data_IF_793135555845
#
_entry.id   IF_793135555845
#
_cell.length_a   1.000
_cell.length_b   1.000
_cell.length_c   1.000
_cell.angle_alpha   90.00
_cell.angle_beta   90.00
_cell.angle_gamma   90.00
#
_symmetry.space_group_name_H-M   'P 1'
#
loop_
_entity.id
_entity.type
_entity.pdbx_description
1 polymer ?
#
# COMPACT_ATOMS: atom_id res chain seq x y z
N UNK A 1 -8.60 5.76 26.50
CA UNK A 1 -7.42 6.55 25.58
C UNK A 1 -7.90 6.80 24.27
N UNK A 2 -8.63 5.69 23.66
CA UNK A 2 -9.09 5.65 21.94
C UNK A 2 -10.11 6.49 22.13
N UNK A 3 -11.09 6.51 22.63
CA UNK A 3 -12.04 7.65 22.42
C UNK A 3 -11.52 9.48 22.55
N UNK A 4 -10.58 9.38 23.11
CA UNK A 4 -9.72 10.46 23.29
C UNK A 4 -9.02 10.62 22.21
N UNK A 5 -8.62 10.20 21.43
CA UNK A 5 -7.64 9.95 19.96
C UNK A 5 -8.69 9.97 18.90
N UNK A 6 -9.90 9.60 19.10
CA UNK A 6 -10.79 9.83 17.81
C UNK A 6 -11.94 10.92 18.37
N UNK A 7 -12.17 11.42 19.39
CA UNK A 7 -12.48 12.76 19.45
C UNK A 7 -11.39 13.89 19.03
N UNK A 8 -9.98 13.85 19.54
CA UNK A 8 -8.84 14.85 18.83
C UNK A 8 -8.85 14.99 17.22
N UNK A 9 -9.42 13.68 16.81
CA UNK A 9 -8.93 13.08 15.28
C UNK A 9 -10.12 14.19 14.58
N UNK A 10 -11.47 13.69 15.39
CA UNK A 10 -12.42 14.59 15.04
C UNK A 10 -12.60 15.85 14.98
N UNK A 11 -11.77 16.23 15.67
CA UNK A 11 -11.72 18.17 15.94
C UNK A 11 -10.81 18.67 14.94
N UNK A 12 -9.73 17.71 14.20
CA UNK A 12 -8.57 18.28 13.34
C UNK A 12 -9.53 17.84 12.12
N UNK A 13 -10.41 16.86 11.13
CA UNK A 13 -11.22 16.87 10.75
C UNK A 13 -12.02 17.73 10.03
N UNK A 14 -12.79 18.10 11.38
CA UNK A 14 -13.49 19.32 11.37
C UNK A 14 -13.40 20.81 10.74
N UNK A 15 -11.32 21.01 10.86
CA UNK A 15 -10.98 22.14 10.10
C UNK A 15 -10.70 21.47 8.98
N UNK A 16 -9.68 21.06 9.14
CA UNK A 16 -8.95 20.33 7.80
C UNK A 16 -9.96 19.94 6.33
N UNK A 17 -10.96 19.24 6.92
CA UNK A 17 -11.55 17.88 5.59
C UNK A 17 -10.89 17.71 4.64
N UNK A 18 -11.14 17.43 3.68
CA UNK A 18 -10.02 16.26 2.97
C UNK A 18 -9.54 17.40 1.78
N UNK A 19 -7.87 17.67 1.28
CA UNK A 19 -7.56 18.14 1.11
C UNK A 19 -8.16 18.23 -0.46
N UNK A 20 -8.25 19.58 -0.94
CA UNK A 20 -8.57 20.33 -2.56
C UNK A 20 -7.67 20.23 -3.12
N UNK A 21 -8.04 20.09 -4.68
CA UNK A 21 -7.54 20.05 -5.92
C UNK A 21 -6.39 21.23 -5.58
N UNK A 22 -6.41 22.23 -5.17
CA UNK A 22 -5.52 23.60 -5.21
C UNK A 22 -4.32 22.78 -4.31
N UNK A 23 -4.49 21.90 -3.70
CA UNK A 23 -3.01 21.42 -2.81
C UNK A 23 -2.23 20.72 -3.87
N UNK A 24 -0.90 21.17 -4.27
CA UNK A 24 -0.03 20.32 -4.96
C UNK A 24 0.13 19.23 -4.72
N UNK A 25 -0.04 18.67 -3.67
CA UNK A 25 0.03 16.91 -3.39
C UNK A 25 -1.12 15.93 -3.94
N UNK A 26 -2.03 16.93 -4.46
CA UNK A 26 -4.13 16.33 -4.66
C UNK A 26 -4.28 17.05 -5.46
N UNK A 27 -4.13 17.49 -6.47
CA UNK A 27 -3.71 18.39 -7.78
C UNK A 27 -4.34 17.60 -9.04
N UNK A 28 -4.22 16.39 -8.77
CA UNK A 28 -4.21 15.02 -9.81
C UNK A 28 -5.49 14.55 -9.34
N UNK A 29 -6.33 14.35 -8.28
CA UNK A 29 -7.50 13.61 -7.54
C UNK A 29 -7.52 14.17 -6.87
N UNK A 30 -9.35 14.41 -7.53
CA UNK A 30 -10.49 14.95 -7.06
C UNK A 30 -11.02 14.33 -5.51
N UNK A 31 -10.90 14.76 -4.25
CA UNK A 31 -11.55 14.08 -3.11
C UNK A 31 -12.83 14.53 -2.31
N UNK A 32 -13.96 15.48 -3.77
CA UNK A 32 -15.35 15.77 -3.30
C UNK A 32 -16.15 14.90 -2.97
N UNK A 33 -15.63 13.53 -3.95
CA UNK A 33 -16.74 12.29 -3.59
C UNK A 33 -16.42 11.87 -2.49
N UNK A 34 -15.24 11.78 -1.76
CA UNK A 34 -15.45 11.42 -0.21
C UNK A 34 -16.00 12.46 0.45
N UNK A 35 -16.03 13.97 0.62
CA UNK A 35 -16.97 14.34 1.74
C UNK A 35 -17.60 14.57 1.53
N UNK A 36 -18.73 13.90 0.79
CA UNK A 36 -20.40 13.52 0.94
C UNK A 36 -20.30 12.36 1.42
N UNK A 37 -19.65 11.46 1.62
CA UNK A 37 -19.93 9.93 1.85
C UNK A 37 -20.83 10.48 3.78
N UNK A 38 -21.19 9.35 3.93
CA UNK A 38 -21.62 9.32 5.66
C UNK A 38 -21.07 8.19 5.67
N UNK A 39 -20.65 7.95 6.97
CA UNK A 39 -19.69 6.67 7.85
C UNK A 39 -20.76 5.92 7.91
N UNK A 40 -20.15 4.63 7.23
CA UNK A 40 -20.99 3.34 7.48
C UNK A 40 -20.26 2.57 8.84
N UNK A 41 -21.23 2.02 9.92
CA UNK A 41 -21.33 1.70 11.08
C UNK A 41 -21.74 0.58 11.56
N UNK A 42 -22.73 0.09 10.55
CA UNK A 42 -23.62 -0.80 10.73
C UNK A 42 -22.84 -2.23 10.55
N UNK A 43 -22.77 -3.30 11.12
CA UNK A 43 -22.63 -5.07 11.34
C UNK A 43 -22.76 -5.40 9.98
N UNK A 44 -22.32 -5.90 9.08
CA UNK A 44 -22.72 -6.40 7.88
C UNK A 44 -23.05 -7.83 8.30
N UNK A 45 -24.36 -8.35 7.65
CA UNK A 45 -24.19 -9.65 7.74
C UNK A 45 -22.96 -10.43 6.70
N UNK A 46 -21.98 -10.69 6.86
CA UNK A 46 -21.02 -11.82 6.51
C UNK A 46 -21.50 -13.07 5.52
N UNK A 47 -21.69 -12.89 4.43
CA UNK A 47 -22.15 -13.85 2.91
C UNK A 47 -20.70 -14.13 2.51
N UNK A 48 -20.74 -15.77 2.93
CA UNK A 48 -19.36 -15.96 2.78
C UNK A 48 -19.01 -15.94 1.43
N UNK A 49 -18.07 -15.12 0.75
CA UNK A 49 -17.64 -15.16 -1.08
C UNK A 49 -16.22 -15.53 -0.80
N UNK A 50 -15.40 -15.60 -1.72
CA UNK A 50 -13.89 -15.77 -2.34
C UNK A 50 -13.50 -14.73 -1.31
N UNK A 51 -12.85 -15.40 -0.22
CA UNK A 51 -12.60 -14.46 0.74
C UNK A 51 -11.37 -13.61 1.40
N UNK A 52 -10.54 -14.42 0.31
CA UNK A 52 -8.97 -13.85 -0.47
C UNK A 52 -8.31 -15.21 0.84
N UNK A 53 -8.96 -15.70 1.37
CA UNK A 53 -8.10 -16.73 2.50
C UNK A 53 -6.98 -17.21 1.24
N UNK A 54 -5.80 -17.48 2.42
CA UNK A 54 -4.76 -18.23 1.91
C UNK A 54 -5.05 -19.72 2.72
N UNK A 55 -4.81 -21.02 2.05
CA UNK A 55 -4.57 -21.90 2.60
C UNK A 55 -3.02 -21.86 3.47
N UNK A 56 -3.22 -22.18 4.48
CA UNK A 56 -1.61 -22.79 5.49
C UNK A 56 -1.06 -20.77 5.60
N UNK A 57 -2.09 -19.89 5.81
CA UNK A 57 -1.65 -19.12 6.27
C UNK A 57 -2.55 -18.21 7.27
N UNK A 58 -2.09 -17.76 8.14
CA UNK A 58 -2.98 -17.03 9.72
C UNK A 58 -3.67 -16.24 9.03
N UNK A 59 -5.13 -16.31 8.74
CA UNK A 59 -6.03 -15.30 8.40
C UNK A 59 -6.76 -14.37 9.26
N UNK A 60 -6.56 -13.13 8.99
CA UNK A 60 -7.87 -12.41 9.46
C UNK A 60 -8.17 -11.26 8.87
N UNK A 61 -9.38 -11.24 9.11
CA UNK A 61 -11.05 -10.95 7.99
C UNK A 61 -11.64 -9.65 8.86
N UNK A 62 -11.47 -8.32 7.85
CA UNK A 62 -12.39 -7.06 7.75
C UNK A 62 -13.58 -7.36 6.94
N UNK A 63 -14.23 -6.97 7.43
CA UNK A 63 -15.48 -6.59 6.49
C UNK A 63 -15.84 -5.49 6.92
N UNK A 64 -16.19 -4.29 5.97
CA UNK A 64 -16.80 -2.63 5.74
C UNK A 64 -15.92 -2.47 7.59
N UNK A 65 -14.69 -2.54 7.13
CA UNK A 65 -14.00 -1.93 8.62
C UNK A 65 -14.45 -2.55 10.13
N UNK A 66 -14.58 -3.95 10.41
CA UNK A 66 -15.01 -4.58 11.25
C UNK A 66 -14.29 -6.18 10.93
N UNK A 67 -13.89 -6.62 12.26
CA UNK A 67 -13.16 -7.66 12.37
C UNK A 67 -14.03 -8.79 12.91
N UNK A 68 -14.37 -9.64 11.91
CA UNK A 68 -15.09 -10.72 11.69
C UNK A 68 -14.40 -12.35 11.48
N UNK A 69 -13.20 -12.36 11.44
CA UNK A 69 -12.25 -13.46 11.79
C UNK A 69 -11.34 -13.12 12.34
N UNK A 70 -10.80 -13.50 13.47
CA UNK A 70 -9.45 -13.11 13.75
C UNK A 70 -8.47 -14.45 13.84
N UNK A 71 -7.29 -14.29 14.45
CA UNK A 71 -6.34 -15.53 14.64
C UNK A 71 -7.01 -16.60 15.12
N UNK A 72 -7.58 -17.41 14.40
CA UNK A 72 -8.34 -19.17 14.90
C UNK A 72 -7.41 -20.03 16.58
N UNK A 73 -6.51 -20.05 16.97
CA UNK A 73 -5.38 -20.20 17.06
C UNK A 73 -4.89 -19.35 18.27
N UNK A 74 -4.30 -19.26 19.45
CA UNK A 74 -3.13 -18.88 20.55
C UNK A 74 -1.65 -19.17 19.57
N UNK A 75 -1.01 -18.44 18.47
CA UNK A 75 0.22 -18.58 18.04
C UNK A 75 1.15 -17.78 18.65
N UNK A 76 2.13 -19.04 18.85
CA UNK A 76 3.26 -18.41 19.21
C UNK A 76 4.08 -17.29 18.89
N UNK A 77 4.04 -16.03 19.28
CA UNK A 77 4.78 -15.23 18.99
C UNK A 77 3.97 -13.99 18.53
N UNK A 78 2.85 -14.40 18.03
CA UNK A 78 1.51 -13.27 17.45
C UNK A 78 -0.02 -12.78 18.67
N UNK A 79 0.25 -11.67 18.30
CA UNK A 79 -1.09 -11.12 19.78
C UNK A 79 -1.84 -10.66 18.54
N UNK A 80 -3.25 -10.86 18.37
CA UNK A 80 -3.92 -9.92 17.74
C UNK A 80 -4.27 -9.44 19.40
N UNK A 81 -4.11 -7.84 19.42
CA UNK A 81 -5.24 -7.27 20.80
C UNK A 81 -6.24 -6.67 20.56
N UNK A 82 -7.25 -6.90 21.19
CA UNK A 82 -8.59 -6.30 21.42
C UNK A 82 -8.67 -4.75 22.03
N UNK A 83 -8.43 -3.71 21.26
CA UNK A 83 -8.40 -2.31 21.83
C UNK A 83 -9.64 -1.81 23.18
N UNK A 84 -10.60 -2.43 22.98
CA UNK A 84 -11.26 -2.15 23.80
C UNK A 84 -11.27 -2.60 25.45
N UNK A 85 -10.66 -3.64 25.33
CA UNK A 85 -9.90 -4.28 26.51
C UNK A 85 -8.47 -3.87 26.75
N UNK A 86 -7.91 -2.87 26.14
CA UNK A 86 -6.98 -2.30 26.47
C UNK A 86 -6.71 -0.53 26.64
N UNK A 87 -7.18 -0.16 27.61
CA UNK A 87 -7.66 1.10 27.76
C UNK A 87 -5.81 1.95 28.37
N UNK A 88 -4.91 0.90 28.90
CA UNK A 88 -3.08 0.93 29.00
C UNK A 88 -2.81 1.97 28.02
N UNK A 89 -2.01 2.98 28.21
CA UNK A 89 -0.98 3.24 27.24
C UNK A 89 -0.11 2.68 26.91
N UNK A 90 0.43 1.43 27.14
CA UNK A 90 1.56 0.75 27.35
C UNK A 90 0.80 -0.07 26.03
N UNK A 91 -0.47 -0.28 25.59
CA UNK A 91 -1.39 -1.60 24.78
C UNK A 91 -1.19 -0.67 23.77
N UNK A 92 -1.25 0.42 23.57
CA UNK A 92 -1.45 1.27 22.12
C UNK A 92 -0.09 1.56 21.59
N UNK A 93 0.96 1.04 22.40
CA UNK A 93 2.65 1.59 21.98
C UNK A 93 2.77 2.75 20.72
N UNK A 94 3.13 2.87 19.26
CA UNK A 94 3.24 3.95 18.58
C UNK A 94 1.87 4.17 17.74
N UNK A 95 0.62 3.25 18.34
CA UNK A 95 -0.69 3.73 17.07
C UNK A 95 -1.04 5.03 16.98
N UNK A 96 -1.58 5.20 15.93
CA UNK A 96 -1.99 6.50 15.37
C UNK A 96 -0.76 7.93 15.49
N UNK A 97 0.62 7.36 16.03
CA UNK A 97 1.21 8.64 16.37
C UNK A 97 2.39 8.36 14.60
N UNK A 98 2.11 7.01 14.17
CA UNK A 98 3.01 7.09 12.91
C UNK A 98 2.48 7.77 11.76
N UNK A 99 1.04 7.87 11.76
CA UNK A 99 0.49 8.41 10.69
C UNK A 99 0.19 9.84 10.93
N UNK A 100 0.35 10.40 12.22
CA UNK A 100 0.16 11.99 12.60
C UNK A 100 -1.23 12.42 11.87
N UNK A 101 -2.48 11.80 12.46
CA UNK A 101 -3.40 12.64 12.13
C UNK A 101 -3.73 13.84 12.23
N UNK A 102 -2.80 14.75 12.69
CA UNK A 102 -2.98 16.58 13.14
C UNK A 102 -2.61 17.01 11.88
N UNK A 103 -1.73 16.41 11.20
CA UNK A 103 -1.19 16.80 9.60
C UNK A 103 -2.16 16.50 8.52
N UNK A 104 -3.22 15.37 8.48
CA UNK A 104 -4.05 15.47 7.36
C UNK A 104 -5.24 15.07 7.80
N UNK A 105 -6.31 15.54 6.94
CA UNK A 105 -7.72 15.58 6.80
C UNK A 105 -8.09 14.11 6.62
N UNK A 106 -7.12 13.08 5.78
CA UNK A 106 -7.19 11.63 4.95
C UNK A 106 -7.58 11.48 6.54
N UNK A 107 -6.19 11.09 7.31
CA UNK A 107 -5.68 10.61 8.39
C UNK A 107 -6.88 10.97 9.44
N UNK A 108 -7.16 12.24 9.39
CA UNK A 108 -7.58 12.49 10.78
C UNK A 108 -9.31 11.78 10.76
N UNK A 109 -9.79 11.64 8.99
CA UNK A 109 -10.83 11.29 9.35
C UNK A 109 -10.95 9.57 9.91
N UNK A 110 -10.46 9.04 8.99
CA UNK A 110 -10.32 7.50 9.48
C UNK A 110 -10.06 7.27 10.68
N UNK A 111 -9.14 7.86 11.87
CA UNK A 111 -8.66 8.09 12.71
C UNK A 111 -9.98 8.46 13.90
N UNK A 112 -10.84 9.32 13.26
CA UNK A 112 -12.29 9.46 14.19
C UNK A 112 -13.48 8.56 14.62
N UNK A 113 -13.47 8.04 12.79
CA UNK A 113 -14.01 6.99 12.25
C UNK A 113 -14.63 5.74 12.63
N UNK A 114 -13.03 5.19 12.40
CA UNK A 114 -13.07 3.81 12.42
C UNK A 114 -13.46 3.03 13.63
N UNK A 115 -13.98 1.44 13.45
CA UNK A 115 -14.89 0.94 13.96
C UNK A 115 -13.97 -0.12 15.11
N UNK A 116 -13.58 -0.90 14.17
CA UNK A 116 -12.44 -1.78 14.57
C UNK A 116 -11.00 -1.58 14.00
N UNK A 117 -9.99 -1.83 14.81
CA UNK A 117 -8.64 -2.28 14.42
C UNK A 117 -7.70 -3.38 14.60
N UNK A 118 -7.27 -4.01 13.53
CA UNK A 118 -6.37 -5.03 13.47
C UNK A 118 -4.72 -4.05 14.00
N UNK A 119 -4.93 -4.71 15.44
CA UNK A 119 -3.64 -4.39 16.21
C UNK A 119 -3.33 -5.54 16.29
N UNK A 120 -2.11 -6.42 15.62
CA UNK A 120 -1.37 -6.90 15.67
C UNK A 120 0.69 -6.89 16.27
N UNK A 121 0.29 -7.48 17.36
CA UNK A 121 2.31 -7.52 17.98
C UNK A 121 2.53 -8.92 17.27
N UNK A 122 3.85 -9.04 17.06
CA UNK A 122 4.96 -9.62 16.24
C UNK A 122 5.98 -9.51 17.79
N UNK A 123 6.05 -10.58 18.19
CA UNK A 123 6.74 -10.85 19.53
C UNK A 123 8.78 -11.04 18.73
N UNK A 124 9.36 -10.15 19.81
CA UNK A 124 10.61 -10.74 19.56
C UNK A 124 10.89 -12.25 19.33
N UNK A 125 12.34 -12.22 18.49
CA UNK A 125 12.89 -13.49 17.83
C UNK A 125 11.48 -14.39 16.92
N UNK A 126 10.63 -13.55 17.01
CA UNK A 126 9.33 -14.94 16.20
C UNK A 126 9.88 -14.34 14.76
N UNK A 127 9.67 -16.16 14.34
CA UNK A 127 10.74 -16.82 13.02
C UNK A 127 9.74 -17.76 12.75
N UNK A 128 8.35 -17.13 11.06
CA UNK A 128 7.73 -17.94 10.78
C UNK A 128 8.03 -17.80 9.31
N UNK A 129 7.80 -19.05 8.62
CA UNK A 129 7.56 -19.35 7.34
C UNK A 129 5.86 -18.95 6.75
N UNK A 130 5.13 -19.73 7.87
CA UNK A 130 3.36 -19.28 7.26
C UNK A 130 2.69 -17.60 7.50
N UNK A 131 2.76 -17.09 6.69
CA UNK A 131 2.51 -15.76 6.51
C UNK A 131 0.84 -15.26 7.25
N UNK A 132 0.88 -14.07 7.78
CA UNK A 132 -0.48 -13.53 8.05
C UNK A 132 -0.78 -12.74 6.99
N UNK A 133 -2.55 -13.60 7.03
CA UNK A 133 -2.89 -12.92 5.68
C UNK A 133 -4.07 -12.28 6.44
N UNK A 134 -4.14 -10.65 5.86
CA UNK A 134 -4.96 -9.81 6.30
C UNK A 134 -6.00 -9.36 5.19
N UNK A 135 -7.04 -9.90 5.32
CA UNK A 135 -7.87 -9.59 3.87
C UNK A 135 -9.32 -8.59 4.47
N UNK A 136 -9.24 -7.43 3.79
CA UNK A 136 -10.02 -6.01 4.06
C UNK A 136 -11.49 -6.12 2.69
N UNK A 137 -12.17 -6.86 2.94
CA UNK A 137 -13.63 -6.74 2.23
C UNK A 137 -14.18 -5.58 2.63
N UNK A 138 -14.88 -4.72 1.09
CA UNK A 138 -15.53 -3.46 0.96
C UNK A 138 -17.16 -4.45 0.30
N UNK A 139 -18.19 -5.03 1.63
CA UNK A 139 -19.22 -5.60 0.66
C UNK A 139 -20.57 -4.60 0.56
N UNK A 140 -21.71 -4.68 -0.62
CA UNK A 140 -22.83 -4.27 -0.59
C UNK A 140 -22.72 -2.80 0.56
N UNK A 141 -21.65 -1.85 0.52
CA UNK A 141 -22.17 -0.44 0.35
C UNK A 141 -22.48 0.30 -0.43
N UNK A 142 -23.48 0.98 0.04
CA UNK A 142 -24.02 2.12 -1.51
C UNK A 142 -23.16 3.62 -1.84
N UNK A 143 -22.64 4.26 -2.50
CA UNK A 143 -22.12 4.58 -2.99
C UNK A 143 -21.84 6.03 -2.22
N UNK A 144 -23.09 6.81 -1.78
CA UNK A 144 -22.66 7.77 -0.22
C UNK A 144 -22.81 7.32 0.98
N UNK A 145 -21.62 6.22 1.02
CA UNK A 145 -21.37 5.75 2.56
C UNK A 145 -19.90 5.63 2.25
N UNK A 146 -18.89 5.42 3.56
CA UNK A 146 -17.50 5.09 3.32
C UNK A 146 -17.09 4.46 4.72
N UNK A 147 -16.25 3.49 4.68
CA UNK A 147 -15.54 3.10 5.16
C UNK A 147 -14.53 2.98 5.95
N UNK A 148 -13.80 2.51 6.77
CA UNK A 148 -12.80 3.04 7.73
C UNK A 148 -11.83 2.38 8.04
N UNK A 149 -10.98 1.00 7.19
CA UNK A 149 -9.80 0.44 7.48
C UNK A 149 -9.12 0.55 8.23
N UNK A 150 -8.54 -0.18 9.41
CA UNK A 150 -7.69 0.61 10.18
C UNK A 150 -6.70 -0.90 10.56
N UNK A 151 -5.63 -0.37 10.34
CA UNK A 151 -4.36 -1.77 10.73
C UNK A 151 -3.32 -1.11 11.19
N UNK A 152 -2.87 -1.83 12.56
CA UNK A 152 -1.50 -1.28 13.13
C UNK A 152 -0.17 -3.06 12.83
N UNK A 153 0.50 -2.67 12.81
CA UNK A 153 1.84 -3.73 13.26
C UNK A 153 2.59 -3.12 13.97
N UNK A 154 3.11 -4.28 15.13
CA UNK A 154 4.14 -3.99 15.76
C UNK A 154 5.51 -4.73 15.36
N UNK A 155 6.35 -5.13 14.73
CA UNK A 155 7.05 -5.92 14.50
C UNK A 155 8.06 -5.80 15.71
N UNK A 156 8.29 -6.18 16.95
CA UNK A 156 9.69 -6.16 18.03
C UNK A 156 10.96 -7.04 17.37
N UNK A 157 11.66 -6.17 18.05
CA UNK A 157 13.30 -6.72 17.97
C UNK A 157 13.39 -8.02 17.32
N UNK A 158 14.42 -8.11 16.59
CA UNK A 158 14.65 -9.48 15.88
C UNK A 158 13.51 -10.08 15.27
N UNK A 159 12.15 -10.09 15.20
CA UNK A 159 11.46 -10.86 14.74
C UNK A 159 11.30 -10.94 12.79
N UNK A 160 10.82 -12.04 12.74
CA UNK A 160 10.91 -12.16 10.87
C UNK A 160 9.65 -12.64 10.65
N UNK A 161 8.67 -12.24 9.75
CA UNK A 161 7.53 -12.06 9.62
C UNK A 161 7.05 -11.83 8.10
N UNK A 162 6.02 -12.44 7.22
CA UNK A 162 5.79 -12.18 5.84
C UNK A 162 4.11 -11.95 6.13
N UNK A 163 3.65 -10.79 5.77
CA UNK A 163 2.14 -9.91 5.57
C UNK A 163 1.68 -10.22 4.15
N UNK A 164 0.74 -10.33 3.93
CA UNK A 164 -0.12 -9.94 2.93
C UNK A 164 -1.09 -9.27 3.17
N UNK A 165 -1.63 -8.40 2.78
CA UNK A 165 -2.57 -7.40 2.98
C UNK A 165 -3.44 -7.34 1.46
N UNK A 166 -4.83 -7.49 1.68
CA UNK A 166 -5.69 -7.62 0.54
C UNK A 166 -6.52 -6.89 0.50
N UNK A 167 -6.98 -5.63 -0.10
CA UNK A 167 -8.26 -5.09 -0.34
C UNK A 167 -9.20 -5.67 -1.42
N UNK A 168 -10.37 -5.81 -1.05
CA UNK A 168 -10.92 -6.53 -2.42
C UNK A 168 -12.76 -6.08 -1.82
N UNK A 169 -12.32 -5.30 -3.41
CA UNK A 169 -13.94 -4.68 -3.42
C UNK A 169 -15.19 -5.99 -3.85
N UNK A 170 -16.00 -6.23 -3.16
CA UNK A 170 -17.63 -7.26 -3.82
C UNK A 170 -18.17 -6.22 -3.98
N UNK A 171 -18.66 -5.96 -4.91
CA UNK A 171 -19.81 -5.68 -5.29
C UNK A 171 -20.26 -4.19 -4.61
N UNK A 172 -19.33 -3.24 -3.85
CA UNK A 172 -19.39 -2.22 -3.39
C UNK A 172 -18.98 -0.78 -4.29
N UNK A 173 -20.32 0.33 -4.22
CA UNK A 173 -20.25 1.29 -4.45
C UNK A 173 -19.43 2.20 -3.68
N UNK A 174 -19.86 1.94 -2.47
CA UNK A 174 -19.57 3.60 -1.49
C UNK A 174 -17.60 2.77 -1.36
N UNK A 175 -17.10 4.31 -0.66
CA UNK A 175 -16.22 4.44 -1.08
C UNK A 175 -15.38 3.91 0.77
N UNK A 176 -13.85 3.94 0.69
CA UNK A 176 -13.08 3.54 1.58
C UNK A 176 -12.16 4.82 1.98
N UNK A 177 -11.33 4.47 2.78
CA UNK A 177 -10.61 5.18 3.54
C UNK A 177 -9.41 4.36 4.43
N UNK A 178 -8.41 3.60 4.23
CA UNK A 178 -7.68 3.19 4.84
C UNK A 178 -6.54 3.34 5.57
N UNK A 179 -5.96 2.78 6.39
CA UNK A 179 -5.07 3.14 7.17
C UNK A 179 -3.78 2.45 7.64
N UNK A 180 -2.72 1.79 7.17
CA UNK A 180 -2.42 1.11 8.04
C UNK A 180 -0.70 1.91 8.43
N UNK A 181 -0.61 1.04 9.75
CA UNK A 181 1.03 1.60 10.03
C UNK A 181 1.59 0.37 10.76
N UNK A 182 2.89 0.37 9.84
CA UNK A 182 3.52 -0.49 10.91
C UNK A 182 5.11 0.25 11.04
N UNK A 183 5.18 -0.65 12.94
CA UNK A 183 6.78 0.19 13.61
C UNK A 183 7.67 -1.11 13.74
N UNK A 184 8.72 -0.91 13.04
CA UNK A 184 9.45 -2.12 12.87
C UNK A 184 11.03 -1.99 13.80
N UNK A 185 10.85 -2.65 14.79
CA UNK A 185 12.13 -2.43 15.81
C UNK A 185 13.61 -2.48 15.64
N UNK A 186 14.15 -2.49 16.12
CA UNK A 186 15.84 -3.09 15.61
C UNK A 186 15.70 -4.24 15.42
N UNK A 187 16.70 -4.22 13.85
CA UNK A 187 17.14 -5.80 13.90
C UNK A 187 15.55 -6.86 13.23
N UNK A 188 14.64 -6.24 13.07
CA UNK A 188 13.48 -6.63 12.50
C UNK A 188 13.99 -6.75 11.01
N UNK A 189 12.98 -8.02 10.72
CA UNK A 189 12.50 -8.43 9.54
C UNK A 189 11.32 -8.64 8.73
N UNK A 190 10.92 -7.43 7.84
CA UNK A 190 9.23 -7.76 7.22
C UNK A 190 9.57 -7.35 6.06
N UNK A 191 8.18 -8.79 5.50
CA UNK A 191 7.88 -8.42 4.31
C UNK A 191 6.71 -8.32 3.85
N UNK A 192 6.10 -7.31 3.53
CA UNK A 192 4.67 -7.02 2.84
C UNK A 192 4.34 -6.90 2.08
N UNK A 193 3.27 -7.98 1.00
CA UNK A 193 2.38 -7.70 0.10
C UNK A 193 0.90 -6.87 0.00
N UNK A 194 1.15 -5.75 -0.22
CA UNK A 194 -0.36 -5.19 -0.45
C UNK A 194 -0.77 -5.17 -1.50
N UNK A 195 -1.90 -5.80 -1.76
CA UNK A 195 -2.86 -5.76 -3.07
C UNK A 195 -3.84 -5.20 -2.80
N UNK A 196 -4.42 -4.21 -3.68
CA UNK A 196 -5.79 -3.77 -3.55
C UNK A 196 -6.53 -3.84 -4.95
N UNK A 197 -7.38 -4.89 -4.84
CA UNK A 197 -8.43 -5.29 -6.10
C UNK A 197 -10.05 -4.41 -5.90
N UNK A 198 -10.02 -3.50 -6.45
CA UNK A 198 -11.18 -2.45 -5.82
C UNK A 198 -11.97 -1.86 -7.00
N UNK A 199 -12.20 -2.84 -8.06
CA UNK A 199 -12.41 -2.14 -9.53
C UNK A 199 -14.01 -1.21 -9.32
N UNK A 200 -14.29 -0.53 -9.49
CA UNK A 200 -15.09 0.46 -9.66
C UNK A 200 -15.82 1.10 -7.97
N UNK A 201 -14.81 0.92 -7.59
CA UNK A 201 -14.64 1.55 -6.24
C UNK A 201 -13.66 3.00 -6.06
N UNK A 202 -13.98 3.76 -5.16
CA UNK A 202 -13.39 4.92 -4.32
C UNK A 202 -12.80 4.90 -3.49
N UNK A 203 -11.43 4.93 -3.70
CA UNK A 203 -10.44 4.29 -1.90
C UNK A 203 -9.17 5.30 -2.11
N UNK A 204 -8.99 5.68 -0.91
CA UNK A 204 -7.77 6.26 -0.17
C UNK A 204 -7.01 5.22 0.45
N UNK A 205 -5.95 4.82 0.31
CA UNK A 205 -4.95 4.10 1.23
C UNK A 205 -3.70 4.75 1.89
N UNK A 206 -3.68 4.79 3.04
CA UNK A 206 -2.50 5.70 3.53
C UNK A 206 -1.29 4.37 4.81
N UNK A 207 -0.65 4.15 3.98
CA UNK A 207 0.55 3.29 4.69
C UNK A 207 2.04 4.14 4.72
N UNK A 208 2.29 3.53 6.00
CA UNK A 208 2.95 4.25 6.84
C UNK A 208 4.10 2.90 7.92
N UNK A 209 5.44 3.66 7.29
CA UNK A 209 6.23 2.60 8.19
C UNK A 209 7.26 3.37 8.90
N UNK A 210 7.47 2.87 10.24
CA UNK A 210 8.61 3.29 10.66
C UNK A 210 9.72 2.44 11.46
N UNK A 211 11.50 2.71 10.93
CA UNK A 211 12.05 1.70 11.03
C UNK A 211 13.23 1.97 11.86
N UNK A 212 13.76 1.39 12.76
CA UNK A 212 14.62 1.62 13.95
C UNK A 212 16.15 0.50 12.87
N UNK A 213 16.92 0.97 13.88
CA UNK A 213 18.28 0.42 13.58
C UNK A 213 18.42 -0.86 12.97
N UNK A 214 19.20 -1.13 12.13
CA UNK A 214 19.12 -2.83 11.41
C UNK A 214 18.00 -3.33 10.85
N UNK A 215 17.08 -2.99 10.98
CA UNK A 215 15.56 -3.45 10.75
C UNK A 215 15.63 -3.49 9.14
N UNK A 216 15.04 -4.34 8.67
CA UNK A 216 14.52 -4.61 6.93
C UNK A 216 13.31 -4.60 6.55
N UNK A 217 13.15 -4.25 5.61
CA UNK A 217 11.48 -4.25 4.66
C UNK A 217 11.56 -4.38 3.40
N UNK A 218 10.80 -5.47 3.17
CA UNK A 218 10.13 -5.93 1.57
C UNK A 218 8.82 -5.34 1.62
N UNK A 219 8.41 -4.51 0.60
CA UNK A 219 7.76 -3.77 0.27
C UNK A 219 6.78 -3.54 -0.88
N UNK A 220 5.87 -4.54 -1.06
CA UNK A 220 5.09 -4.20 -2.36
C UNK A 220 3.57 -4.05 -2.65
N UNK A 221 3.26 -2.90 -3.25
CA UNK A 221 1.71 -2.38 -3.56
C UNK A 221 1.63 -2.20 -4.72
N UNK A 222 0.58 -2.73 -4.85
CA UNK A 222 -0.42 -3.44 -6.36
C UNK A 222 -1.59 -2.96 -5.90
N UNK A 223 -2.51 -1.75 -7.13
CA UNK A 223 -2.90 -1.66 -7.36
C UNK A 223 -3.72 -2.42 -9.17
N UNK A 224 -5.20 -3.03 -8.52
CA UNK A 224 -5.90 -3.61 -10.14
C UNK A 224 -7.05 -2.80 -10.23
N UNK A 225 -7.13 -1.58 -11.55
CA UNK A 225 -8.32 -0.67 -10.87
C UNK A 225 -8.80 0.07 -10.38
N UNK A 226 -9.73 0.56 -10.03
CA UNK A 226 -10.64 1.85 -9.01
C UNK A 226 -10.81 2.82 -10.05
N UNK A 227 -12.32 2.96 -9.49
CA UNK A 227 -12.68 4.07 -10.21
C UNK A 227 -11.70 5.63 -9.66
N UNK A 228 -11.56 5.86 -8.70
CA UNK A 228 -10.49 6.38 -7.95
C UNK A 228 -9.91 5.26 -7.08
N UNK A 229 -8.59 5.64 -7.20
CA UNK A 229 -7.63 4.87 -6.30
C UNK A 229 -6.38 5.95 -6.08
N UNK A 230 -6.24 6.48 -4.38
CA UNK A 230 -5.29 7.12 -3.97
C UNK A 230 -4.25 6.09 -3.06
N UNK A 231 -3.56 6.29 -3.25
CA UNK A 231 -2.05 5.57 -2.16
C UNK A 231 -1.07 6.56 -2.02
N UNK A 232 -0.83 7.12 -0.69
CA UNK A 232 0.02 7.58 0.07
C UNK A 232 1.01 6.95 1.02
N UNK A 233 2.17 6.71 0.68
CA UNK A 233 3.12 5.67 0.99
C UNK A 233 4.12 6.29 2.05
N UNK A 234 4.16 6.50 2.74
CA UNK A 234 5.13 7.11 3.92
C UNK A 234 6.16 6.44 4.71
N UNK A 235 7.64 6.24 4.45
CA UNK A 235 8.20 5.21 4.93
C UNK A 235 9.16 6.03 6.02
N UNK A 236 9.50 6.09 6.88
CA UNK A 236 10.90 7.16 7.63
C UNK A 236 11.52 5.97 8.16
N UNK A 237 13.04 6.07 7.61
CA UNK A 237 13.67 5.13 8.35
C UNK A 237 14.86 5.95 8.72
N UNK A 238 14.16 6.16 10.17
CA UNK A 238 14.89 6.41 11.83
C UNK A 238 16.39 5.62 11.99
N UNK A 239 15.95 4.77 11.94
CA UNK A 239 17.31 3.85 12.31
C UNK A 239 18.73 3.40 11.26
N UNK A 240 20.16 3.15 11.46
CA UNK A 240 21.23 3.06 10.99
C UNK A 240 21.11 1.48 9.94
N UNK A 241 22.08 1.64 9.69
CA UNK A 241 22.08 0.21 8.61
C UNK A 241 20.89 -0.71 7.79
N UNK A 242 19.65 -0.09 7.73
CA UNK A 242 18.52 -0.79 7.29
C UNK A 242 18.78 -0.58 6.19
N UNK A 243 17.92 -2.13 5.91
CA UNK A 243 18.29 -2.57 4.38
C UNK A 243 16.62 -2.79 3.34
N UNK A 244 16.48 -2.05 2.70
CA UNK A 244 15.14 -2.13 2.18
C UNK A 244 14.79 -2.14 0.74
N UNK A 245 13.59 -2.88 0.32
CA UNK A 245 13.45 -3.21 -0.93
C UNK A 245 11.85 -2.25 -1.04
N UNK A 246 11.62 -1.66 -2.04
CA UNK A 246 10.23 -1.07 -2.04
C UNK A 246 10.04 -1.47 -3.72
N UNK A 247 8.70 -1.67 -3.72
CA UNK A 247 7.90 -2.35 -5.27
C UNK A 247 6.52 -1.60 -4.81
N UNK A 248 6.33 -0.88 -5.98
CA UNK A 248 4.74 -0.44 -6.73
C UNK A 248 4.22 -0.37 -8.26
N UNK A 249 3.61 -1.42 -8.06
CA UNK A 249 2.95 -1.88 -9.74
C UNK A 249 1.30 -1.57 -9.33
N UNK A 250 1.80 -0.32 -10.46
CA UNK A 250 -0.15 0.07 -11.32
C UNK A 250 -0.44 -0.69 -12.63
N UNK A 251 -2.05 -0.99 -12.13
CA UNK A 251 -2.41 -2.06 -13.14
C UNK A 251 -3.56 -1.11 -13.41
N UNK A 252 -4.12 -0.29 -14.62
CA UNK A 252 -5.23 0.48 -14.72
C UNK A 252 -5.80 0.05 -16.29
N UNK A 253 -6.94 0.25 -16.32
CA UNK A 253 -7.67 -0.55 -17.86
C UNK A 253 -9.06 0.39 -17.53
N UNK A 254 -9.55 0.32 -18.42
CA UNK A 254 -11.26 1.60 -19.08
C UNK A 254 -11.01 2.92 -18.44
N UNK A 255 -11.44 3.21 -17.55
CA UNK A 255 -11.27 4.86 -16.81
C UNK A 255 -10.95 5.09 -15.50
N UNK A 256 -9.86 3.93 -15.44
CA UNK A 256 -9.31 3.78 -14.03
C UNK A 256 -8.73 4.88 -13.96
N UNK A 257 -8.68 5.35 -12.41
CA UNK A 257 -7.74 6.74 -12.21
C UNK A 257 -6.67 5.90 -10.41
N UNK A 258 -5.71 5.72 -10.98
CA UNK A 258 -4.88 5.28 -10.06
C UNK A 258 -3.52 6.31 -9.71
N UNK A 259 -3.33 6.79 -8.58
CA UNK A 259 -2.56 8.02 -7.93
C UNK A 259 -1.81 7.23 -6.69
N UNK A 260 0.02 7.34 -7.04
CA UNK A 260 0.33 6.81 -5.63
C UNK A 260 1.70 7.77 -5.69
N UNK A 261 1.41 8.27 -4.50
CA UNK A 261 2.52 9.03 -3.61
C UNK A 261 3.41 8.44 -2.42
N UNK A 262 4.47 8.25 -2.85
CA UNK A 262 5.85 7.63 -1.91
C UNK A 262 6.53 8.80 -1.60
N UNK A 263 7.18 8.78 -0.10
CA UNK A 263 8.03 9.30 0.22
C UNK A 263 8.51 8.60 1.10
N UNK A 264 10.25 8.61 0.99
CA UNK A 264 11.27 7.35 1.96
C UNK A 264 11.94 8.29 2.69
N UNK A 265 12.28 8.70 3.95
CA UNK A 265 12.57 9.56 4.47
C UNK A 265 13.63 8.82 5.24
N UNK A 266 15.20 8.77 4.81
CA UNK A 266 16.56 8.35 4.95
C UNK A 266 16.92 9.78 6.64
N UNK A 267 16.75 9.41 7.44
CA UNK A 267 16.97 10.25 8.56
C UNK A 267 18.56 9.99 9.30
N UNK A 268 18.70 9.02 9.31
CA UNK A 268 20.05 7.91 9.97
C UNK A 268 21.08 7.72 9.10
N UNK A 269 22.10 7.08 8.87
CA UNK A 269 22.96 7.04 7.85
C UNK A 269 23.28 5.33 7.57
N UNK A 270 23.51 4.84 6.75
CA UNK A 270 23.92 3.85 6.05
C UNK A 270 23.23 2.60 5.60
N UNK A 271 22.00 3.42 5.40
CA UNK A 271 20.74 2.96 5.01
C UNK A 271 21.35 2.51 3.51
N UNK A 272 20.00 1.62 2.86
CA UNK A 272 20.08 1.37 1.70
C UNK A 272 18.53 1.49 1.45
N UNK A 273 18.09 1.63 0.22
CA UNK A 273 16.52 1.75 -0.07
C UNK A 273 16.42 1.79 -2.16
N UNK A 274 16.32 0.37 -2.13
CA UNK A 274 15.53 0.32 -3.90
C UNK A 274 14.20 0.43 -4.33
N UNK A 275 13.54 1.29 -4.53
CA UNK A 275 12.34 1.56 -5.24
C UNK A 275 12.25 1.10 -6.68
N UNK A 276 11.31 0.29 -6.86
CA UNK A 276 10.89 -0.31 -8.36
C UNK A 276 9.45 -0.06 -8.83
N UNK A 277 9.20 0.84 -9.63
CA UNK A 277 7.94 1.53 -9.67
C UNK A 277 7.71 0.89 -11.33
N UNK A 278 6.72 0.01 -11.24
CA UNK A 278 6.18 -0.56 -12.89
C UNK A 278 4.56 -0.39 -12.95
N UNK A 279 4.57 0.71 -13.81
CA UNK A 279 2.96 1.15 -14.45
C UNK A 279 2.66 0.43 -15.43
N UNK A 280 1.33 -0.23 -15.65
CA UNK A 280 1.27 -0.92 -17.46
C UNK A 280 -0.41 -0.21 -17.36
N UNK A 281 -0.89 0.68 -18.09
CA UNK A 281 -1.94 1.21 -18.54
C UNK A 281 -2.58 1.29 -19.79
N UNK A 282 -4.08 0.71 -19.97
CA UNK A 282 -4.57 0.55 -21.22
C UNK A 282 -5.89 0.89 -21.25
N UNK A 283 -6.73 1.20 -22.45
CA UNK A 283 -7.98 2.00 -23.30
C UNK A 283 -7.75 3.65 -22.39
N UNK A 284 -8.47 3.51 -21.77
CA UNK A 284 -8.46 5.13 -21.23
C UNK A 284 -7.65 5.63 -19.76
N UNK A 285 -7.20 5.07 -18.89
CA UNK A 285 -6.62 4.93 -17.48
C UNK A 285 -5.62 5.69 -17.38
N UNK A 286 -5.54 6.40 -16.74
CA UNK A 286 -4.93 7.78 -16.08
C UNK A 286 -4.24 7.12 -14.64
N UNK A 287 -3.12 7.62 -14.98
CA UNK A 287 -1.89 6.46 -13.80
C UNK A 287 -1.35 8.40 -13.30
N UNK A 288 -1.06 8.20 -12.07
CA UNK A 288 0.09 8.87 -11.21
C UNK A 288 0.92 8.58 -10.67
N UNK A 289 2.25 8.77 -10.81
CA UNK A 289 3.37 8.57 -9.51
C UNK A 289 4.10 9.70 -9.57
N UNK A 290 4.21 9.81 -7.63
CA UNK A 290 5.23 10.61 -6.94
C UNK A 290 5.99 9.93 -6.41
N UNK A 291 7.06 9.96 -6.78
CA UNK A 291 8.32 9.13 -5.60
C UNK A 291 8.89 10.65 -5.37
N UNK A 292 9.24 10.54 -3.99
CA UNK A 292 10.04 11.44 -3.40
C UNK A 292 11.49 10.47 -2.49
N UNK A 293 12.23 10.77 -2.66
CA UNK A 293 13.39 10.28 -1.40
C UNK A 293 13.91 11.61 -0.37
N UNK A 294 13.66 11.84 0.35
CA UNK A 294 14.42 12.67 1.15
C UNK A 294 15.54 12.11 1.88
N UNK A 295 17.03 12.64 2.20
CA UNK A 295 17.74 12.29 2.84
C UNK A 295 18.44 13.54 3.68
N UNK A 296 18.41 13.34 4.69
CA UNK A 296 18.33 14.17 5.95
C UNK A 296 19.83 14.59 6.14
N UNK A 297 20.02 15.77 6.68
CA UNK A 297 21.77 16.04 6.98
C UNK A 297 22.59 15.16 7.83
N UNK A 298 21.49 14.27 8.62
CA UNK A 298 22.11 12.92 9.63
C UNK A 298 22.56 11.70 8.80
N UNK A 299 22.12 11.52 7.47
CA UNK A 299 21.90 9.99 6.57
C UNK A 299 23.32 10.02 5.71
N UNK A 300 24.74 10.40 6.23
CA UNK A 300 25.47 10.11 5.67
C UNK A 300 25.78 8.43 5.46
N UNK A 301 26.31 8.23 4.01
CA UNK A 301 26.45 6.62 3.85
C UNK A 301 25.17 5.89 3.38
N UNK A 302 24.19 6.97 2.66
CA UNK A 302 23.27 6.77 2.27
C UNK A 302 23.23 5.78 0.75
N UNK A 303 22.63 5.11 0.97
CA UNK A 303 22.73 4.48 -0.87
C UNK A 303 20.71 4.30 -1.72
N UNK A 304 20.33 5.68 -1.95
CA UNK A 304 19.18 5.40 -2.29
C UNK A 304 19.05 5.24 -3.93
N UNK A 305 17.81 4.69 -4.08
CA UNK A 305 17.94 4.46 -5.94
C UNK A 305 16.06 4.28 -6.60
N UNK A 306 15.63 4.89 -7.00
CA UNK A 306 13.77 5.11 -7.50
C UNK A 306 14.17 5.13 -8.96
N UNK A 307 13.80 3.77 -9.43
CA UNK A 307 13.77 3.63 -10.80
C UNK A 307 11.63 3.51 -11.20
N UNK A 308 11.15 4.13 -11.94
CA UNK A 308 10.11 4.27 -12.08
C UNK A 308 9.63 4.06 -13.91
N UNK A 309 9.01 2.93 -14.27
CA UNK A 309 9.21 2.74 -15.69
C UNK A 309 7.74 2.42 -16.09
N UNK A 310 7.12 3.00 -16.84
CA UNK A 310 5.53 3.19 -17.31
C UNK A 310 5.66 2.38 -19.03
N UNK A 311 4.82 1.76 -18.81
CA UNK A 311 4.17 1.10 -20.45
C UNK A 311 2.87 1.49 -20.56
N UNK A 312 2.60 2.31 -21.71
CA UNK A 312 1.22 2.95 -22.25
C UNK A 312 0.70 1.75 -23.47
N UNK A 313 -0.12 0.92 -23.25
CA UNK A 313 -0.68 0.08 -24.11
C UNK A 313 -2.06 0.37 -24.99
N UNK A 314 -1.76 1.57 -24.81
CA UNK A 314 -3.28 2.57 -25.39
C UNK A 314 -3.13 3.99 -25.88
N UNK A 315 -3.53 4.77 -27.14
CA UNK A 315 -3.28 5.92 -27.41
C UNK A 315 -3.94 6.91 -26.35
N UNK A 316 -5.04 6.14 -25.66
CA UNK A 316 -5.75 7.54 -24.56
C UNK A 316 -5.59 7.45 -23.24
N UNK A 317 -4.52 6.34 -22.90
CA UNK A 317 -4.04 6.10 -21.34
C UNK A 317 -2.75 7.64 -21.45
N UNK A 318 -2.71 8.04 -19.71
CA UNK A 318 -2.54 9.23 -19.52
C UNK A 318 -1.51 8.37 -18.13
N UNK A 319 0.17 8.89 -18.02
CA UNK A 319 0.79 8.70 -17.25
C UNK A 319 1.52 9.95 -16.61
N UNK A 320 1.14 10.48 -15.59
CA UNK A 320 2.13 11.88 -14.94
C UNK A 320 2.93 10.94 -13.98
N UNK A 321 4.38 11.29 -14.15
CA UNK A 321 5.55 10.97 -13.31
C UNK A 321 6.61 11.41 -12.42
N UNK A 322 6.61 11.81 -11.44
CA UNK A 322 7.16 12.71 -11.08
C UNK A 322 8.16 12.35 -9.97
N UNK A 323 9.53 11.73 -10.69
CA UNK A 323 10.34 11.03 -9.39
C UNK A 323 10.83 12.46 -8.80
N UNK A 324 11.02 12.39 -7.56
CA UNK A 324 12.17 13.45 -6.68
C UNK A 324 13.12 13.42 -5.77
N UNK A 325 14.26 13.85 -6.10
CA UNK A 325 15.42 13.98 -4.77
C UNK A 325 15.55 15.06 -3.74
N UNK A 326 15.44 15.02 -2.74
CA UNK A 326 15.76 15.92 -1.94
C UNK A 326 17.02 15.92 -0.95
N UNK A 327 18.52 16.00 -1.45
CA UNK A 327 19.45 15.52 -0.47
C UNK A 327 20.05 16.73 0.22
N UNK A 328 20.31 16.55 1.70
CA UNK A 328 20.81 17.40 2.56
C UNK A 328 21.60 16.90 2.90
N UNK A 329 22.32 15.61 2.69
CA UNK A 329 23.76 15.27 3.09
C UNK A 329 24.85 14.93 1.21
N UNK A 330 25.98 15.42 2.08
CA UNK A 330 27.02 15.48 0.96
C UNK A 330 27.68 13.89 0.42
N UNK A 331 27.51 12.83 1.59
CA UNK A 331 28.53 11.71 1.35
C UNK A 331 26.80 10.29 1.19
N UNK A 332 26.56 10.50 -0.07
CA UNK A 332 25.44 9.90 -0.64
C UNK A 332 25.59 9.17 -1.87
N UNK A 333 25.05 8.52 -2.43
CA UNK A 333 24.30 7.28 -3.80
C UNK A 333 23.32 7.68 -3.81
N UNK A 334 22.52 8.48 -4.57
CA UNK A 334 21.32 8.91 -4.85
C UNK A 334 21.02 9.00 -6.50
N UNK A 335 19.91 8.32 -7.00
CA UNK A 335 19.40 8.32 -8.13
C UNK A 335 18.33 7.81 -8.28
N UNK A 336 17.49 8.68 -9.45
CA UNK A 336 16.64 8.30 -10.20
C UNK A 336 16.38 8.33 -11.08
N UNK A 337 15.43 7.79 -11.75
CA UNK A 337 15.18 7.36 -13.54
C UNK A 337 13.88 7.09 -13.47
N UNK A 338 13.20 7.92 -14.91
CA UNK A 338 11.96 7.48 -15.35
C UNK A 338 11.53 7.51 -16.39
N UNK A 339 11.07 6.40 -16.96
CA UNK A 339 10.57 6.08 -18.69
C UNK A 339 9.24 6.02 -18.97
N UNK A 340 8.73 6.71 -19.77
CA UNK A 340 7.50 6.54 -20.10
C UNK A 340 7.53 5.87 -21.81
N UNK A 341 6.50 4.85 -22.59
CA UNK A 341 6.88 4.74 -23.47
C UNK A 341 5.71 3.37 -24.41
N UNK A 342 5.63 3.14 -24.97
CA UNK A 342 4.31 2.28 -25.50
C UNK A 342 5.40 0.44 -25.68
N UNK A 343 4.77 -0.57 -25.82
CA UNK A 343 5.85 -1.63 -26.78
C UNK A 343 6.53 -1.54 -27.87
N UNK A 344 8.03 -2.40 -27.37
CA UNK A 344 8.86 -2.06 -28.49
C UNK A 344 8.51 -2.77 -29.91
N UNK A 345 8.41 -1.85 -30.79
CA UNK A 345 7.57 -2.07 -31.68
C UNK A 345 8.83 -3.12 -32.57
N UNK A 346 9.84 -2.83 -32.50
CA UNK A 346 11.33 -4.03 -33.12
C UNK A 346 11.58 -5.35 -32.24
N UNK A 347 10.74 -5.12 -31.07
CA UNK A 347 11.01 -6.92 -30.43
C UNK A 347 10.08 -7.50 -30.63
N UNK A 348 8.83 -6.33 -30.64
CA UNK A 348 7.43 -7.59 -31.11
C UNK A 348 7.63 -8.15 -32.80
N UNK A 349 8.38 -6.76 -33.65
CA UNK A 349 8.46 -7.53 -35.09
C UNK A 349 9.51 -8.97 -34.63
N UNK A 350 10.24 -8.87 -34.06
CA UNK A 350 11.73 -9.81 -33.91
C UNK A 350 10.54 -11.17 -33.18
N UNK A 351 9.86 -11.35 -32.32
CA UNK A 351 9.24 -12.38 -32.25
C UNK A 351 7.94 -12.64 -32.80
N UNK A 352 7.68 -11.76 -34.08
CA UNK A 352 6.80 -12.27 -34.96
C UNK A 352 7.32 -13.30 -35.74
N UNK A 353 8.47 -12.11 -36.28
CA UNK A 353 8.82 -13.44 -37.42
C UNK A 353 9.92 -14.50 -37.19
N UNK A 354 9.76 -15.20 -36.06
CA UNK A 354 9.78 -15.94 -35.48
C UNK A 354 8.64 -16.95 -35.31
N UNK A 355 7.57 -16.79 -35.30
CA UNK A 355 6.64 -17.91 -35.93
C UNK A 355 5.24 -17.39 -34.66
N UNK A 356 5.75 -16.12 -33.57
CA UNK A 356 4.55 -16.24 -31.87
C UNK A 356 3.52 -15.28 -32.81
N UNK A 357 2.73 -15.45 -32.33
CA UNK A 357 1.47 -14.62 -32.44
C UNK A 357 1.32 -13.18 -31.71
N UNK A 358 0.84 -12.52 -32.73
CA UNK A 358 1.04 -11.25 -31.74
C UNK A 358 0.70 -10.84 -30.72
N UNK A 359 -0.59 -11.79 -30.01
CA UNK A 359 -1.15 -11.57 -28.96
C UNK A 359 -0.04 -12.25 -27.46
N UNK A 360 0.48 -13.52 -28.17
CA UNK A 360 1.21 -13.73 -27.43
C UNK A 360 2.70 -13.38 -27.24
N UNK A 361 3.12 -12.42 -28.09
CA UNK A 361 4.39 -11.86 -28.37
C UNK A 361 4.57 -10.62 -27.50
N UNK A 362 2.66 -10.01 -27.94
CA UNK A 362 2.83 -8.97 -26.48
C UNK A 362 2.79 -9.35 -24.73
N UNK A 363 2.24 -10.65 -24.60
CA UNK A 363 1.65 -11.05 -23.29
C UNK A 363 3.40 -11.45 -22.89
N UNK A 364 4.50 -11.93 -24.25
CA UNK A 364 5.75 -12.23 -23.18
C UNK A 364 6.97 -10.78 -23.08
N UNK A 365 6.36 -9.61 -23.93
CA UNK A 365 7.17 -8.45 -23.69
C UNK A 365 6.51 -7.68 -22.12
N UNK A 366 5.43 -7.84 -22.12
CA UNK A 366 5.08 -7.24 -20.63
C UNK A 366 5.34 -8.45 -19.61
N UNK A 367 5.06 -9.59 -20.00
CA UNK A 367 5.81 -10.62 -18.58
C UNK A 367 7.39 -9.91 -18.69
N UNK A 368 8.14 -10.15 -19.52
CA UNK A 368 9.44 -9.42 -19.20
C UNK A 368 9.53 -8.30 -18.63
N UNK A 369 8.73 -6.92 -19.02
CA UNK A 369 8.82 -6.14 -18.40
C UNK A 369 8.61 -5.70 -16.35
N UNK A 370 7.59 -6.82 -16.15
CA UNK A 370 7.28 -6.50 -14.83
C UNK A 370 7.89 -7.63 -14.16
N UNK A 371 8.78 -8.46 -14.64
CA UNK A 371 9.34 -9.87 -13.92
C UNK A 371 10.73 -9.58 -12.88
N UNK A 372 11.59 -8.36 -12.99
CA UNK A 372 12.48 -8.23 -12.30
C UNK A 372 11.67 -7.20 -11.33
N UNK A 373 10.40 -6.65 -11.30
CA UNK A 373 9.94 -6.24 -9.95
C UNK A 373 9.02 -7.67 -9.30
N UNK A 374 8.61 -8.51 -9.39
CA UNK A 374 7.86 -9.70 -9.48
C UNK A 374 8.69 -10.68 -8.69
N UNK A 375 10.12 -10.80 -9.21
CA UNK A 375 11.10 -11.77 -8.58
C UNK A 375 11.83 -11.08 -7.64
N UNK A 376 11.36 -10.09 -6.77
CA UNK A 376 12.08 -9.12 -5.75
C UNK A 376 11.04 -9.27 -4.58
N UNK A 377 10.30 -9.75 -4.52
CA UNK A 377 9.40 -10.53 -3.76
C UNK A 377 8.14 -12.00 -3.63
N UNK A 378 8.18 -12.23 -2.71
CA UNK A 378 7.44 -14.11 -2.96
C UNK A 378 6.07 -13.69 -3.00
N UNK A 379 5.55 -13.31 -4.23
CA UNK A 379 4.21 -13.07 -4.46
C UNK A 379 3.53 -14.57 -4.84
N UNK A 380 4.08 -15.97 -4.78
CA UNK A 380 3.54 -16.97 -5.49
C UNK A 380 2.26 -16.82 -4.71
N UNK A 381 2.29 -17.51 -3.29
CA UNK A 381 0.87 -17.65 -2.18
C UNK A 381 -0.67 -16.45 -2.74
N UNK A 382 0.15 -15.38 -3.26
CA UNK A 382 -0.91 -14.67 -3.66
C UNK A 382 -1.49 -14.46 -5.25
N UNK A 383 -1.11 -15.45 -5.88
CA UNK A 383 -0.70 -16.02 -7.48
C UNK A 383 -0.75 -14.22 -8.29
N UNK A 384 0.24 -13.44 -7.79
CA UNK A 384 0.21 -12.65 -8.23
C UNK A 384 0.38 -12.32 -9.51
N UNK A 385 1.43 -13.03 -10.45
CA UNK A 385 1.74 -13.25 -11.42
C UNK A 385 0.31 -13.91 -12.64
N UNK A 386 -0.21 -14.74 -11.87
CA UNK A 386 -1.59 -15.21 -12.86
C UNK A 386 -2.79 -13.83 -12.35
N UNK A 387 -2.95 -13.32 -11.70
CA UNK A 387 -3.57 -12.30 -11.41
C UNK A 387 -3.27 -11.20 -12.97
N UNK A 388 -1.61 -10.99 -12.74
CA UNK A 388 -1.43 -9.81 -13.94
C UNK A 388 -1.32 -10.33 -15.23
N UNK A 389 -1.40 -12.04 -15.46
CA UNK A 389 -1.57 -12.29 -16.35
C UNK A 389 -3.18 -12.47 -17.13
N UNK A 390 -4.14 -12.25 -16.51
CA UNK A 390 -5.31 -12.10 -16.20
C UNK A 390 -5.78 -10.61 -16.77
N UNK A 391 -5.22 -9.82 -16.02
CA UNK A 391 -4.92 -8.94 -16.61
C UNK A 391 -4.87 -7.77 -18.25
N UNK A 392 -3.86 -8.54 -18.48
CA UNK A 392 -3.57 -8.38 -19.38
C UNK A 392 -4.72 -8.97 -20.57
N UNK A 393 -4.65 -10.38 -20.42
CA UNK A 393 -5.88 -10.61 -21.56
C UNK A 393 -7.40 -10.10 -21.88
N UNK A 394 -7.74 -9.18 -20.22
CA UNK A 394 -8.50 -8.54 -20.51
C UNK A 394 -8.79 -7.42 -21.47
#
# INVERSE_FOLDING_TARGET
MLSVIQKQAKNVFSKMGYPPMSDENWRYTNTKSFSNCKSHIKQSDFKSIDTGKIDNANNIILCNGQITEGLNKNIQGLTLLNLEKHNSSEGLGKFSQISNYKQSGVIAHNTSEFTDVIHLNISADYNSDIPINIVSITQDLEDNHIIFPRIYIHAKASSNSKIFIQHINNNALGAANSVSEFYCEESSTIEVIHVSNIKNQKFIDSVFFNQEDNSKIKFLSTAFGGELYRSNIDININGKNCDNQFGVLILGSEYDHIDYHTNINHQSGHSISNFLCRSMLKDSANGIFNGKILVSQGASGTNARLNNNNLLLSDKTEMQSNPQLEINCEDVKCSHGSTSGNLDKDALFYLRSRGIDKTEAKEILIEGFISKLLASFDCELLSLGEKVKKWIQL
#
